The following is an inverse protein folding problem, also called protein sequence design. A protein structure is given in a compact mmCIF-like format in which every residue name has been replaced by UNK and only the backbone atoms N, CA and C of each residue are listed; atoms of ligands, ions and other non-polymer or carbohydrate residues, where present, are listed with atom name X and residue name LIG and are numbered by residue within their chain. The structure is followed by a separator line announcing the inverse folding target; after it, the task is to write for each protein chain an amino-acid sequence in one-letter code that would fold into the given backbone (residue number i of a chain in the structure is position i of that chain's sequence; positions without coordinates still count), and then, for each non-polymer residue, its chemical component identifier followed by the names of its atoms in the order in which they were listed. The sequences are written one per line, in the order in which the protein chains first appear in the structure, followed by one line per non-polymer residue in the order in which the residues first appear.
data_IF_587876255204
#
_entry.id   IF_587876255204
#
_cell.length_a   1.000
_cell.length_b   1.000
_cell.length_c   1.000
_cell.angle_alpha   90.00
_cell.angle_beta   90.00
_cell.angle_gamma   90.00
#
_symmetry.space_group_name_H-M   'P 1'
#
loop_
_entity.id
_entity.type
_entity.pdbx_description
1 polymer ?
#
# COMPACT_ATOMS: atom_id res chain seq x y z
N UNK A 1 41.61 -20.19 -29.67
CA UNK A 1 40.50 -20.58 -29.38
C UNK A 1 40.91 -20.48 -27.53
N UNK A 2 40.74 -19.21 -27.25
CA UNK A 2 41.12 -18.82 -25.48
C UNK A 2 39.19 -19.01 -24.82
N UNK A 3 38.92 -19.99 -24.10
CA UNK A 3 37.82 -20.69 -23.47
C UNK A 3 37.57 -19.07 -22.90
N UNK A 4 36.11 -18.72 -22.49
CA UNK A 4 35.40 -17.49 -21.78
C UNK A 4 34.95 -18.13 -20.38
N UNK A 5 36.08 -18.35 -19.24
CA UNK A 5 35.69 -18.54 -18.29
C UNK A 5 34.61 -17.49 -17.68
N UNK A 6 32.96 -17.81 -17.57
CA UNK A 6 32.37 -17.08 -17.02
C UNK A 6 32.24 -17.29 -15.45
N UNK A 7 32.57 -16.67 -14.95
CA UNK A 7 31.89 -16.26 -13.79
C UNK A 7 30.77 -16.23 -12.95
N UNK A 8 30.32 -17.46 -12.88
CA UNK A 8 28.90 -17.14 -11.74
C UNK A 8 28.82 -16.13 -10.92
N UNK A 9 28.77 -15.05 -10.96
CA UNK A 9 28.50 -14.23 -10.03
C UNK A 9 27.10 -14.92 -9.01
N UNK A 10 27.88 -15.03 -7.73
CA UNK A 10 27.29 -15.56 -6.71
C UNK A 10 26.05 -14.53 -6.19
N UNK A 11 24.51 -14.30 -6.42
CA UNK A 11 24.01 -13.51 -5.54
C UNK A 11 24.16 -13.38 -4.55
N UNK A 12 24.34 -12.41 -3.80
CA UNK A 12 24.13 -12.30 -2.61
C UNK A 12 22.78 -12.66 -1.89
N UNK A 13 22.70 -13.35 -1.18
CA UNK A 13 21.00 -13.67 -0.49
C UNK A 13 20.37 -12.03 -0.58
N UNK A 14 19.25 -11.56 -1.15
CA UNK A 14 18.83 -10.18 -0.73
C UNK A 14 18.38 -9.96 1.16
N UNK A 15 18.75 -9.16 1.93
CA UNK A 15 18.61 -9.25 3.23
C UNK A 15 17.20 -9.54 3.28
N UNK A 16 16.83 -10.71 4.82
CA UNK A 16 15.85 -10.63 4.92
C UNK A 16 14.90 -9.84 6.05
N UNK A 17 13.59 -9.46 5.49
CA UNK A 17 12.85 -8.54 6.40
C UNK A 17 11.79 -8.74 7.32
N UNK A 18 11.82 -8.58 8.59
CA UNK A 18 11.11 -8.71 9.45
C UNK A 18 9.54 -7.90 9.18
N UNK A 19 9.97 -6.78 9.08
CA UNK A 19 8.71 -5.85 8.68
C UNK A 19 9.21 -5.34 7.60
N UNK A 20 7.67 -5.18 6.72
CA UNK A 20 7.64 -4.77 5.61
C UNK A 20 6.08 -4.15 5.64
N UNK A 21 6.35 -2.82 4.87
CA UNK A 21 5.45 -1.62 5.40
C UNK A 21 4.97 -1.23 3.92
N UNK A 22 4.11 -1.06 3.44
CA UNK A 22 3.77 -0.30 2.01
C UNK A 22 3.19 0.73 1.97
N UNK A 23 3.49 1.59 2.00
CA UNK A 23 2.52 3.18 2.01
C UNK A 23 2.09 3.90 0.61
N UNK A 24 1.34 3.66 0.62
CA UNK A 24 0.59 4.48 -0.49
C UNK A 24 0.41 6.15 0.17
N UNK A 25 1.07 7.20 -0.44
CA UNK A 25 0.50 8.58 -0.42
C UNK A 25 -0.01 8.91 -1.45
N UNK A 26 -1.95 8.87 -1.27
CA UNK A 26 -2.56 8.96 -2.01
C UNK A 26 -2.46 10.78 -3.07
N UNK A 27 -2.50 10.81 -4.09
CA UNK A 27 -2.11 11.81 -4.82
C UNK A 27 -1.39 12.47 -4.96
N UNK A 28 -0.11 11.71 -4.44
CA UNK A 28 1.39 11.90 -4.43
C UNK A 28 1.79 12.27 -5.91
N UNK A 29 2.40 13.86 -6.31
CA UNK A 29 2.81 13.75 -7.40
C UNK A 29 4.54 13.65 -7.62
N UNK A 30 4.86 12.84 -8.48
CA UNK A 30 5.77 12.78 -8.80
C UNK A 30 7.48 13.63 -8.75
N UNK A 31 6.73 15.27 -9.58
CA UNK A 31 7.40 16.25 -9.19
C UNK A 31 7.87 16.87 -8.03
N UNK A 32 7.13 16.44 -7.01
CA UNK A 32 7.54 16.48 -5.34
C UNK A 32 9.26 16.35 -5.04
N UNK A 33 9.65 15.19 -5.51
CA UNK A 33 10.69 14.03 -6.09
C UNK A 33 11.61 15.14 -6.98
N UNK A 34 11.93 16.22 -7.46
CA UNK A 34 12.15 17.12 -8.30
C UNK A 34 13.13 18.30 -6.91
N UNK A 35 14.25 18.64 -7.49
CA UNK A 35 14.52 19.72 -6.89
C UNK A 35 14.11 20.98 -7.03
N UNK A 36 13.89 21.77 -5.97
CA UNK A 36 14.35 22.13 -4.49
C UNK A 36 13.27 21.63 -3.45
N UNK A 37 12.12 21.32 -4.29
CA UNK A 37 10.94 20.56 -2.97
C UNK A 37 11.39 19.72 -2.53
N UNK A 38 11.95 18.62 -3.23
CA UNK A 38 12.42 17.04 -2.21
C UNK A 38 13.52 17.65 -1.32
N UNK A 39 14.25 19.08 -1.35
CA UNK A 39 15.59 19.43 -0.69
C UNK A 39 15.01 19.58 0.92
N UNK A 40 13.76 19.89 0.68
CA UNK A 40 13.11 20.46 1.84
C UNK A 40 12.18 19.40 2.74
N UNK A 41 12.66 18.26 1.87
CA UNK A 41 11.03 16.64 2.62
C UNK A 41 12.20 15.55 3.10
N UNK A 42 12.75 16.01 4.48
CA UNK A 42 13.79 14.57 4.69
C UNK A 42 13.67 13.38 4.87
N UNK A 43 12.23 13.03 5.36
CA UNK A 43 12.00 11.53 4.75
C UNK A 43 12.01 11.33 3.52
N UNK A 44 11.08 11.75 2.66
CA UNK A 44 11.41 11.64 0.95
C UNK A 44 12.66 11.55 0.42
N UNK A 45 12.99 12.94 0.70
CA UNK A 45 14.86 12.96 -0.08
C UNK A 45 15.53 11.03 1.09
N UNK A 46 15.60 10.71 1.83
CA UNK A 46 16.18 9.61 2.84
C UNK A 46 15.57 8.79 1.40
N UNK A 47 14.40 8.50 1.28
CA UNK A 47 13.43 7.27 0.46
C UNK A 47 13.85 7.43 -1.00
N UNK A 48 14.59 8.45 -1.27
CA UNK A 48 15.54 9.10 -2.93
C UNK A 48 17.01 8.21 -3.15
N UNK A 49 17.41 7.97 -1.75
CA UNK A 49 18.83 7.39 -1.77
C UNK A 49 18.40 5.97 -1.80
N UNK A 50 17.18 5.32 -1.35
CA UNK A 50 16.66 3.93 -1.90
C UNK A 50 16.91 3.75 -3.51
N UNK A 51 16.52 2.22 -4.00
CA UNK A 51 16.10 1.71 -5.37
C UNK A 51 14.97 2.37 -5.26
N UNK A 52 14.21 2.83 -7.12
CA UNK A 52 12.83 3.22 -6.78
C UNK A 52 13.30 4.08 -7.92
N UNK A 53 11.63 4.14 -8.99
CA UNK A 53 11.12 4.71 -10.15
C UNK A 53 10.38 6.14 -9.76
N UNK A 54 10.55 7.00 -10.22
CA UNK A 54 9.62 8.05 -10.37
C UNK A 54 8.36 7.97 -11.88
N UNK A 55 8.71 6.82 -12.51
CA UNK A 55 8.01 6.73 -13.94
C UNK A 55 6.84 5.54 -13.28
N UNK A 56 6.85 5.01 -12.64
CA UNK A 56 5.62 4.32 -11.97
C UNK A 56 4.29 4.88 -12.43
N UNK A 57 3.35 4.10 -13.27
CA UNK A 57 2.43 4.41 -13.46
C UNK A 57 0.66 3.59 -13.41
N UNK A 58 0.40 4.61 -12.45
CA UNK A 58 -1.30 4.21 -12.48
C UNK A 58 -1.75 3.24 -13.37
N UNK A 59 -3.13 2.26 -13.67
CA UNK A 59 -3.63 1.48 -14.43
C UNK A 59 -3.49 2.60 -15.56
N UNK A 60 -3.50 2.06 -16.68
CA UNK A 60 -3.94 2.86 -17.92
C UNK A 60 -5.47 3.40 -18.17
N UNK A 61 -6.77 2.63 -17.73
CA UNK A 61 -7.62 2.59 -18.02
C UNK A 61 -8.58 3.64 -16.90
N UNK A 62 -7.94 3.57 -15.41
CA UNK A 62 -8.32 4.49 -14.57
C UNK A 62 -7.07 4.63 -13.94
N UNK A 63 -7.65 6.01 -13.36
CA UNK A 63 -6.20 7.28 -12.90
C UNK A 63 -7.03 7.56 -11.15
N UNK A 64 -7.55 6.50 -11.07
CA UNK A 64 -8.74 6.82 -9.81
C UNK A 64 -8.36 6.26 -8.53
N UNK A 65 -8.14 7.00 -7.33
CA UNK A 65 -7.79 6.18 -6.14
C UNK A 65 -8.00 4.68 -5.58
N UNK A 66 -9.50 4.21 -6.10
CA UNK A 66 -9.82 2.74 -5.35
C UNK A 66 -9.59 1.50 -6.46
N UNK A 67 -9.74 2.11 -7.56
CA UNK A 67 -8.95 0.96 -8.77
C UNK A 67 -7.79 0.66 -8.85
N UNK A 68 -6.82 1.96 -8.71
CA UNK A 68 -5.30 1.83 -8.78
C UNK A 68 -5.10 1.13 -7.08
N UNK A 69 -5.85 0.80 -6.06
CA UNK A 69 -5.13 0.33 -5.14
C UNK A 69 -5.37 -0.44 -4.74
N UNK A 70 -6.53 -1.47 -5.44
CA UNK A 70 -7.07 -2.90 -5.80
C UNK A 70 -5.79 -3.35 -6.62
N UNK A 71 -5.60 -2.64 -7.58
CA UNK A 71 -4.23 -3.18 -8.70
C UNK A 71 -3.40 -2.97 -7.72
N UNK A 72 -2.25 -2.27 -6.62
CA UNK A 72 -1.57 -2.28 -5.94
C UNK A 72 -1.30 -3.85 -5.00
N UNK A 73 -2.63 -3.60 -4.63
CA UNK A 73 -3.06 -5.14 -3.64
C UNK A 73 -2.92 -6.19 -4.25
N UNK A 74 -3.21 -6.11 -5.44
CA UNK A 74 -3.63 -7.88 -6.45
C UNK A 74 -2.64 -8.09 -7.11
N UNK A 75 -1.95 -7.16 -7.52
CA UNK A 75 -0.97 -7.15 -8.38
C UNK A 75 -1.43 -7.42 -10.02
N UNK A 76 -2.79 -6.62 -10.36
CA UNK A 76 -3.56 -7.01 -11.76
C UNK A 76 -3.84 -5.50 -11.89
N UNK A 77 -3.91 -5.52 -12.98
CA UNK A 77 -4.77 -4.46 -13.92
C UNK A 77 -6.16 -4.41 -13.70
N UNK A 78 -7.06 -3.11 -13.92
CA UNK A 78 -8.52 -3.23 -13.83
C UNK A 78 -8.66 -3.87 -14.87
N UNK A 79 -8.41 -4.13 -16.12
CA UNK A 79 -8.81 -4.97 -16.58
C UNK A 79 -8.98 -7.01 -16.11
N UNK A 80 -8.29 -7.40 -14.94
CA UNK A 80 -8.71 -8.45 -14.56
C UNK A 80 -8.65 -8.09 -13.55
N UNK A 81 -8.59 -7.31 -12.61
CA UNK A 81 -9.69 -7.25 -11.26
C UNK A 81 -11.29 -6.79 -11.14
N UNK A 82 -11.59 -5.87 -12.00
CA UNK A 82 -12.89 -5.59 -12.80
C UNK A 82 -13.50 -4.49 -11.67
N UNK A 83 -12.84 -3.86 -10.53
CA UNK A 83 -13.65 -2.91 -9.45
C UNK A 83 -12.65 -1.66 -10.20
N UNK A 84 -13.93 -0.51 -10.36
CA UNK A 84 -13.90 0.09 -11.26
C UNK A 84 -14.89 1.13 -10.28
N UNK A 85 -14.91 1.09 -9.07
CA UNK A 85 -15.44 2.45 -8.81
C UNK A 85 -14.84 3.30 -6.98
N UNK A 86 -15.07 4.18 -7.00
CA UNK A 86 -14.72 5.02 -6.58
C UNK A 86 -15.08 5.45 -5.15
N UNK A 87 -16.29 4.82 -4.12
CA UNK A 87 -17.18 4.57 -3.48
C UNK A 87 -17.31 3.62 -2.40
N UNK A 88 -17.86 4.35 -0.85
CA UNK A 88 -18.11 3.47 -0.43
C UNK A 88 -18.58 1.68 -0.71
N UNK A 89 -18.37 0.43 -0.51
CA UNK A 89 -18.32 -0.75 -1.47
C UNK A 89 -19.86 -0.98 -0.75
N UNK A 90 -20.71 -1.91 -1.65
CA UNK A 90 -21.98 -1.82 -1.13
C UNK A 90 -21.40 -3.15 -0.41
N UNK A 91 -22.42 -3.79 0.55
CA UNK A 91 -22.65 -4.87 1.01
C UNK A 91 -22.56 -6.36 0.20
N UNK A 92 -21.47 -7.50 1.09
CA UNK A 92 -20.56 -8.47 0.71
C UNK A 92 -22.16 -8.67 -0.27
N UNK A 93 -23.80 -9.07 0.05
CA UNK A 93 -24.26 -9.77 -0.75
C UNK A 93 -24.85 -9.13 -2.08
N UNK A 94 -24.46 -7.80 -1.81
CA UNK A 94 -24.52 -6.82 -3.06
C UNK A 94 -23.59 -6.66 -3.91
N UNK A 95 -22.40 -7.28 -3.89
CA UNK A 95 -21.25 -7.45 -4.90
C UNK A 95 -20.00 -6.68 -4.01
N UNK A 96 -20.40 -6.30 -3.02
CA UNK A 96 -19.52 -5.37 -2.12
C UNK A 96 -18.22 -6.46 -1.99
N UNK A 97 -17.30 -6.92 -2.97
CA UNK A 97 -16.09 -7.63 -2.72
C UNK A 97 -15.68 -7.65 -4.44
N UNK A 98 -14.42 -7.27 -4.33
CA UNK A 98 -13.07 -7.54 -5.22
C UNK A 98 -13.91 -8.89 -6.39
N UNK A 99 -13.81 -9.96 -5.65
CA UNK A 99 -13.62 -11.74 -5.58
C UNK A 99 -15.50 -11.54 -6.60
N UNK A 100 -16.59 -11.01 -5.98
CA UNK A 100 -17.93 -10.80 -6.68
C UNK A 100 -17.51 -10.16 -7.78
N UNK A 101 -17.07 -8.93 -7.85
CA UNK A 101 -16.52 -8.65 -9.05
C UNK A 101 -16.14 -9.22 -10.08
N UNK A 102 -14.81 -9.99 -10.31
CA UNK A 102 -13.91 -10.41 -10.50
C UNK A 102 -14.82 -11.77 -11.19
N UNK A 103 -15.90 -11.99 -10.22
CA UNK A 103 -16.23 -13.31 -10.53
C UNK A 103 -15.59 -14.87 -10.27
N UNK A 104 -14.65 -14.45 -9.35
CA UNK A 104 -13.95 -15.15 -9.02
C UNK A 104 -13.05 -14.56 -8.04
N UNK A 105 -11.89 -15.61 -6.92
CA UNK A 105 -10.97 -15.24 -6.02
C UNK A 105 -9.93 -14.00 -6.66
N UNK A 106 -9.68 -13.73 -6.00
CA UNK A 106 -8.19 -12.41 -6.28
C UNK A 106 -7.32 -12.65 -5.34
N UNK A 107 -6.60 -13.10 -5.22
CA UNK A 107 -5.47 -13.22 -4.06
C UNK A 107 -4.72 -11.67 -4.08
N UNK A 108 -4.52 -11.74 -3.13
CA UNK A 108 -3.61 -10.29 -2.54
C UNK A 108 -2.47 -10.16 -2.03
N UNK A 109 -1.87 -9.26 -1.88
CA UNK A 109 0.13 -9.19 -1.22
C UNK A 109 -0.94 -9.87 0.50
N UNK A 110 -1.64 -9.49 0.64
CA UNK A 110 -2.14 -10.52 2.51
C UNK A 110 -2.19 -11.56 1.93
N UNK A 111 -3.16 -12.09 1.42
CA UNK A 111 -3.02 -13.77 1.01
C UNK A 111 -1.54 -14.22 1.33
N UNK A 112 -0.66 -13.51 0.42
CA UNK A 112 0.63 -14.26 0.36
C UNK A 112 1.81 -13.74 1.64
N UNK A 113 1.29 -13.23 2.31
CA UNK A 113 1.97 -12.74 4.20
C UNK A 113 0.96 -13.43 4.89
N UNK A 114 -0.02 -13.41 5.10
CA UNK A 114 -0.76 -14.09 6.23
C UNK A 114 -0.90 -16.00 6.09
N UNK A 115 -0.48 -16.59 4.47
CA UNK A 115 -1.02 -17.70 4.90
C UNK A 115 0.77 -18.59 5.00
N UNK A 116 1.59 -17.75 5.30
CA UNK A 116 3.02 -17.81 5.81
C UNK A 116 3.17 -17.55 7.55
N UNK A 117 1.83 -17.34 7.80
CA UNK A 117 2.03 -16.37 9.16
C UNK A 117 2.78 -15.67 9.63
N UNK A 118 2.73 -14.61 8.65
CA UNK A 118 2.79 -13.27 9.05
C UNK A 118 1.82 -12.33 9.17
N UNK A 119 1.71 -11.37 10.14
CA UNK A 119 1.14 -10.99 10.70
C UNK A 119 0.51 -9.30 9.96
N UNK A 120 -0.67 -9.37 9.24
CA UNK A 120 -0.86 -8.36 8.52
C UNK A 120 -1.43 -7.24 8.83
N UNK A 121 -1.80 -5.94 8.49
CA UNK A 121 -2.86 -4.54 8.84
C UNK A 121 -3.31 -3.84 7.76
N UNK A 122 -3.84 -3.16 7.78
CA UNK A 122 -4.78 -2.36 7.10
C UNK A 122 -5.22 -0.63 8.19
N UNK A 123 -3.93 0.30 7.49
CA UNK A 123 -4.64 1.44 8.30
C UNK A 123 -4.63 2.31 6.98
N UNK A 124 -6.17 2.80 6.90
CA UNK A 124 -6.33 3.47 5.78
C UNK A 124 -7.06 5.22 6.47
N UNK A 125 -6.68 5.94 5.49
CA UNK A 125 -7.19 7.43 5.80
C UNK A 125 -8.98 7.68 5.02
N UNK A 126 -9.17 6.98 4.40
CA UNK A 126 -10.58 6.99 3.62
C UNK A 126 -11.79 5.40 3.56
N UNK A 127 -12.51 5.82 3.91
CA UNK A 127 -13.49 4.74 4.22
C UNK A 127 -13.71 3.77 3.09
N UNK A 128 -13.50 3.95 1.88
CA UNK A 128 -13.74 3.19 1.08
C UNK A 128 -12.86 2.03 0.45
N UNK A 129 -11.80 2.27 1.53
CA UNK A 129 -10.84 0.98 1.69
C UNK A 129 -11.58 0.17 2.62
N UNK A 130 -12.52 -0.21 3.15
CA UNK A 130 -13.31 -1.48 4.21
C UNK A 130 -13.61 -2.30 2.50
N UNK A 131 -13.51 -2.31 1.39
CA UNK A 131 -13.47 -2.91 0.39
C UNK A 131 -12.39 -4.06 0.87
N UNK A 132 -11.53 -3.68 1.16
CA UNK A 132 -10.33 -4.23 1.32
C UNK A 132 -10.87 -5.74 2.37
N UNK A 133 -11.23 -5.13 3.69
CA UNK A 133 -11.57 -5.82 4.96
C UNK A 133 -12.85 -7.01 4.79
N UNK A 134 -13.67 -6.31 3.64
CA UNK A 134 -14.60 -7.04 2.78
C UNK A 134 -14.04 -8.05 2.44
N UNK A 135 -13.13 -7.95 1.26
CA UNK A 135 -12.98 -8.76 0.50
C UNK A 135 -11.72 -9.75 0.80
N UNK A 136 -10.93 -9.29 1.79
CA UNK A 136 -9.69 -10.43 2.50
C UNK A 136 -10.39 -10.92 4.10
N UNK A 137 -11.24 -10.10 5.01
CA UNK A 137 -11.38 -10.39 5.74
C UNK A 137 -12.52 -11.67 6.14
N UNK A 138 -12.65 -12.20 7.27
CA UNK A 138 -13.25 -13.47 7.75
C UNK A 138 -14.21 -13.94 7.03
N UNK A 139 -15.19 -13.30 6.55
CA UNK A 139 -16.56 -13.33 5.44
C UNK A 139 -16.05 -13.69 4.34
N UNK A 140 -14.93 -13.23 3.95
CA UNK A 140 -14.77 -13.45 1.99
C UNK A 140 -13.48 -13.83 1.74
N UNK A 141 -12.67 -14.03 2.98
CA UNK A 141 -11.11 -14.28 2.08
C UNK A 141 -11.03 -15.92 2.32
N UNK A 142 -9.99 -16.38 1.51
CA UNK A 142 -9.56 -17.78 1.34
C UNK A 142 -9.23 -18.65 2.55
N UNK A 143 -9.08 -19.90 2.70
CA UNK A 143 -8.21 -20.27 3.61
C UNK A 143 -6.49 -20.53 3.10
N UNK A 144 -5.75 -20.70 3.98
CA UNK A 144 -4.64 -20.91 3.51
C UNK A 144 -4.38 -21.31 2.73
N UNK A 145 -3.00 -21.37 1.26
CA UNK A 145 -2.67 -22.49 0.73
C UNK A 145 -1.74 -23.18 1.05
N UNK A 146 -0.96 -22.73 2.32
CA UNK A 146 -0.11 -23.78 3.09
C UNK A 146 -0.01 -23.80 4.94
N UNK A 147 -0.55 -25.30 5.00
CA UNK A 147 -0.48 -25.86 6.23
C UNK A 147 0.58 -24.69 7.45
N UNK A 148 0.40 -24.36 8.84
CA UNK A 148 -0.82 -24.31 9.25
C UNK A 148 -1.65 -23.23 8.45
N UNK A 149 -2.71 -23.90 8.76
CA UNK A 149 -4.40 -22.30 7.96
C UNK A 149 -4.48 -22.09 9.58
N UNK A 150 -3.60 -20.63 9.07
CA UNK A 150 -4.17 -19.39 10.35
C UNK A 150 -5.82 -18.33 10.04
N UNK A 151 -6.30 -19.48 9.28
CA UNK A 151 -8.11 -18.80 9.12
C UNK A 151 -7.96 -17.67 7.95
N UNK A 152 -9.12 -17.36 7.60
CA UNK A 152 -9.73 -16.80 6.26
C UNK A 152 -10.00 -15.14 6.76
N UNK A 153 -9.08 -14.89 7.43
CA UNK A 153 -9.32 -13.42 8.18
C UNK A 153 -7.64 -12.58 7.24
N UNK A 154 -7.14 -12.49 6.26
CA UNK A 154 -6.60 -11.84 5.66
C UNK A 154 -5.61 -11.05 6.27
N UNK A 155 -6.57 -10.03 6.86
CA UNK A 155 -5.93 -9.09 7.95
C UNK A 155 -6.42 -8.78 8.59
N UNK A 156 -5.15 -8.98 10.01
CA UNK A 156 -5.20 -9.28 10.93
C UNK A 156 -6.05 -8.15 12.04
N UNK A 157 -5.40 -7.00 11.29
CA UNK A 157 -5.61 -5.29 12.23
C UNK A 157 -6.30 -4.84 11.01
N UNK A 158 -7.45 -3.75 11.15
CA UNK A 158 -7.73 -2.69 10.46
C UNK A 158 -8.25 -1.46 10.86
N UNK A 159 -7.24 -0.48 10.78
CA UNK A 159 -7.63 1.08 11.16
C UNK A 159 -8.11 2.38 10.30
N UNK A 160 -9.28 2.19 10.75
CA UNK A 160 -9.76 3.78 10.22
C UNK A 160 -9.49 5.49 10.90
N UNK A 161 -8.83 5.99 10.39
CA UNK A 161 -8.71 7.74 11.24
C UNK A 161 -8.78 8.68 10.07
N UNK A 162 -9.38 9.92 10.26
CA UNK A 162 -9.08 10.87 9.83
C UNK A 162 -7.86 11.68 9.68
N UNK A 163 -6.92 11.21 10.27
CA UNK A 163 -5.79 12.00 10.43
C UNK A 163 -4.87 10.93 10.14
N UNK A 164 -3.89 11.25 8.84
CA UNK A 164 -2.67 10.36 8.67
C UNK A 164 -1.72 10.30 9.66
N UNK A 165 -1.52 11.20 10.81
CA UNK A 165 -0.96 11.43 11.99
C UNK A 165 -0.96 9.97 12.69
N UNK A 166 -2.22 9.55 13.17
CA UNK A 166 -2.65 8.95 13.85
C UNK A 166 -2.70 7.55 13.43
N UNK A 167 -2.60 7.60 11.95
CA UNK A 167 -2.26 6.07 11.04
C UNK A 167 -1.32 5.87 11.26
N UNK A 168 0.04 6.75 11.29
CA UNK A 168 1.65 6.45 11.27
C UNK A 168 1.71 6.37 12.17
N UNK A 169 1.54 6.97 13.43
CA UNK A 169 1.43 6.68 14.83
C UNK A 169 1.10 5.09 15.27
N UNK A 170 0.16 4.88 14.72
CA UNK A 170 -0.05 3.81 15.08
C UNK A 170 0.15 2.50 14.32
N UNK A 171 0.45 2.39 13.23
CA UNK A 171 1.68 2.06 12.00
C UNK A 171 2.92 1.76 13.05
N UNK A 172 3.66 2.55 13.16
CA UNK A 172 5.22 2.88 14.16
C UNK A 172 5.18 2.01 15.22
N UNK A 173 3.64 2.20 16.37
CA UNK A 173 3.17 1.93 17.43
C UNK A 173 3.56 -0.20 16.77
N UNK A 174 2.54 -0.30 16.28
CA UNK A 174 3.11 -2.07 15.72
C UNK A 174 3.37 -2.14 15.53
N UNK A 175 4.36 -1.75 14.45
CA UNK A 175 5.99 -2.45 14.02
C UNK A 175 6.88 -2.30 15.57
N UNK A 176 6.74 -1.12 16.31
CA UNK A 176 7.99 -1.75 17.67
C UNK A 176 7.35 -2.70 18.12
N UNK A 177 5.80 -2.66 18.69
CA UNK A 177 5.24 -4.25 19.17
C UNK A 177 5.71 -5.45 18.58
N UNK A 178 5.80 -5.99 17.30
CA UNK A 178 5.88 -6.75 16.33
C UNK A 178 7.55 -7.21 16.83
N UNK A 179 8.21 -6.50 16.65
CA UNK A 179 9.33 -6.62 16.67
C UNK A 179 9.94 -7.08 18.28
N UNK A 180 9.39 -6.44 18.91
CA UNK A 180 9.57 -6.88 20.90
C UNK A 180 8.83 -8.27 21.19
N UNK A 181 7.91 -8.45 20.02
CA UNK A 181 7.20 -10.28 20.00
C UNK A 181 7.53 -10.85 18.93
N UNK A 182 9.04 -10.79 18.41
CA UNK A 182 9.68 -11.12 17.55
C UNK A 182 8.81 -11.73 16.03
N UNK A 183 7.55 -10.94 16.05
CA UNK A 183 7.09 -11.23 14.96
C UNK A 183 6.93 -10.48 13.76
N UNK A 184 6.52 -11.22 12.30
CA UNK A 184 6.95 -10.97 11.19
C UNK A 184 5.51 -10.21 10.80
N UNK A 185 5.59 -8.85 9.76
CA UNK A 185 4.38 -7.90 9.85
C UNK A 185 4.29 -7.75 8.07
N UNK A 186 3.48 -7.75 7.35
CA UNK A 186 3.22 -6.67 6.33
C UNK A 186 1.95 -5.62 6.59
N UNK A 187 2.29 -4.56 6.67
CA UNK A 187 1.32 -3.47 7.38
C UNK A 187 0.69 -2.49 5.49
N UNK A 188 -0.42 -2.02 5.23
CA UNK A 188 -0.24 -1.25 4.07
C UNK A 188 -0.88 -0.20 5.02
N UNK A 189 0.22 1.46 4.44
CA UNK A 189 -0.50 2.05 5.59
C UNK A 189 -0.71 3.48 4.19
N UNK A 190 -2.12 3.88 3.91
CA UNK A 190 -2.81 4.64 3.43
C UNK A 190 -2.78 6.22 3.96
N UNK A 191 -2.08 7.17 3.28
CA UNK A 191 -2.43 8.69 3.79
C UNK A 191 -3.07 9.33 2.43
N UNK A 192 -4.23 10.06 3.21
CA UNK A 192 -5.05 10.38 1.96
C UNK A 192 -4.19 12.35 1.92
N UNK A 193 -3.92 12.83 2.19
CA UNK A 193 -3.74 14.13 2.77
C UNK A 193 -3.54 15.04 1.46
N UNK A 194 -2.82 14.56 0.71
CA UNK A 194 -2.47 15.01 -0.69
C UNK A 194 -3.56 14.93 -1.71
N UNK A 195 -3.87 13.90 -1.80
CA UNK A 195 -5.50 13.96 -2.74
C UNK A 195 -6.39 15.00 -1.97
N UNK A 196 -6.65 14.97 -0.90
CA UNK A 196 -7.47 15.81 -0.16
C UNK A 196 -7.21 17.34 -0.12
N UNK A 197 -5.90 17.97 -0.40
CA UNK A 197 -5.47 19.10 -0.17
C UNK A 197 -5.45 19.34 -2.03
N UNK A 198 -5.06 18.38 -2.99
CA UNK A 198 -4.90 18.81 -4.64
C UNK A 198 -6.76 18.66 -4.76
N UNK A 199 -7.36 17.92 -4.46
CA UNK A 199 -8.90 18.18 -4.66
C UNK A 199 -9.17 19.77 -4.39
N UNK A 200 -9.02 20.22 -3.16
CA UNK A 200 -9.69 21.32 -2.45
C UNK A 200 -8.69 22.23 -3.38
N UNK A 201 -7.21 22.27 -3.39
CA UNK A 201 -6.68 23.32 -3.56
C UNK A 201 -5.80 23.39 -4.84
N UNK A 202 -6.11 22.32 -6.04
CA UNK A 202 -4.78 22.45 -7.08
C UNK A 202 -3.99 21.24 -6.53
N UNK A 203 -3.35 20.22 -7.59
CA UNK A 203 -2.06 19.81 -7.23
C UNK A 203 -0.54 20.93 -7.83
N UNK A 204 -0.84 22.33 -7.17
CA UNK A 204 0.08 22.93 -7.17
C UNK A 204 1.54 22.86 -6.69
N UNK A 205 2.55 23.14 -7.10
CA UNK A 205 4.26 22.87 -6.75
C UNK A 205 4.48 23.80 -6.43
N UNK A 206 3.92 25.23 -6.54
CA UNK A 206 4.97 26.36 -6.12
C UNK A 206 5.43 26.12 -4.65
N UNK A 207 5.99 26.60 -4.36
CA UNK A 207 6.25 26.98 -2.57
C UNK A 207 5.52 27.49 -2.14
N UNK A 208 4.87 27.07 -1.14
CA UNK A 208 3.73 27.75 0.09
C UNK A 208 2.70 27.22 -0.49
N UNK A 209 1.82 26.20 -1.52
CA UNK A 209 0.84 25.37 -1.92
C UNK A 209 0.31 25.15 -0.47
N UNK A 210 -1.24 24.95 -0.70
CA UNK A 210 -1.44 23.97 0.37
C UNK A 210 -1.38 22.44 0.04
N UNK A 211 -1.43 22.28 -1.41
CA UNK A 211 -0.76 20.68 -1.54
C UNK A 211 0.58 20.51 -1.13
N UNK A 212 1.45 21.17 -1.25
CA UNK A 212 2.69 21.08 -0.47
C UNK A 212 3.32 20.90 0.25
N UNK A 213 2.26 22.21 1.35
CA UNK A 213 2.42 22.11 2.72
C UNK A 213 1.37 20.52 3.29
N UNK A 214 0.50 19.97 2.64
CA UNK A 214 -0.02 18.34 3.16
C UNK A 214 0.95 17.43 2.71
N UNK A 215 2.10 17.54 1.70
CA UNK A 215 3.03 17.06 1.24
C UNK A 215 4.15 16.69 2.31
N UNK A 216 4.37 17.97 2.77
CA UNK A 216 5.41 18.22 3.55
C UNK A 216 5.01 17.40 5.61
N UNK A 217 3.33 17.64 5.34
CA UNK A 217 2.70 17.08 6.78
C UNK A 217 3.09 15.66 6.53
N UNK A 218 2.68 14.57 5.50
CA UNK A 218 3.58 13.79 5.21
C UNK A 218 4.98 13.00 5.43
N UNK A 219 5.50 13.83 4.83
CA UNK A 219 7.14 13.91 4.91
C UNK A 219 7.33 13.94 6.27
N UNK A 220 6.67 14.31 7.42
CA UNK A 220 7.20 14.44 8.73
C UNK A 220 6.67 13.33 9.59
N UNK A 221 5.76 12.49 9.06
CA UNK A 221 5.04 11.60 9.73
C UNK A 221 6.48 9.84 9.25
N UNK A 222 6.77 9.77 7.94
CA UNK A 222 7.68 9.17 7.82
C UNK A 222 9.21 8.88 7.84
#
# INVERSE_FOLDING_TARGET
MLPLLATLAMSQPAPAFDHVVMVSVDGLHAGVFASPIVDGLPAFSRLRRGPGTLEARTDADATITLPNHVSMLTSRPLSEHGWQWNDDPPAIRHGGTIHARAGKYIPSVFDAAHDRGVSTALFAGKTKFWLFEQSYGAGAGAKDATPPDDGRAKIDLVVFAKRGADLAAQCAARLSRAAAEKRRTLDFLHLAEPDVAGHAHEWDLTPGSKYLESVALVDRWL
#
